data_IF_546168319588
#
_entry.id   IF_546168319588
#
_cell.length_a   1.000
_cell.length_b   1.000
_cell.length_c   1.000
_cell.angle_alpha   90.00
_cell.angle_beta   90.00
_cell.angle_gamma   90.00
#
_symmetry.space_group_name_H-M   'P 1'
#
loop_
_entity.id
_entity.type
_entity.pdbx_description
1 polymer ?
#
# COMPACT_ATOMS: atom_id res chain seq x y z
N UNK A 1 -46.95 -18.42 28.26
CA UNK A 1 -45.52 -18.89 27.94
C UNK A 1 -44.82 -18.56 29.02
N UNK A 2 -44.34 -19.58 30.06
CA UNK A 2 -43.04 -18.76 30.77
C UNK A 2 -41.76 -19.10 29.84
N UNK A 3 -41.08 -17.65 29.78
CA UNK A 3 -39.74 -17.77 29.42
C UNK A 3 -38.62 -18.14 30.76
N UNK A 4 -38.69 -19.42 30.55
CA UNK A 4 -37.88 -20.09 31.37
C UNK A 4 -36.55 -19.55 31.00
N UNK A 5 -35.67 -18.12 31.83
CA UNK A 5 -34.51 -17.85 31.32
C UNK A 5 -33.60 -18.52 32.91
N UNK A 6 -32.61 -19.59 31.58
CA UNK A 6 -32.02 -20.27 32.43
C UNK A 6 -30.96 -19.54 32.91
N UNK A 7 -30.25 -19.38 33.87
CA UNK A 7 -29.24 -18.50 34.63
C UNK A 7 -27.73 -18.99 34.41
N UNK A 8 -27.07 -19.19 33.37
CA UNK A 8 -25.88 -19.73 33.59
C UNK A 8 -24.75 -19.55 34.63
N UNK A 9 -24.76 -20.65 35.07
CA UNK A 9 -23.38 -20.98 36.22
C UNK A 9 -22.44 -20.03 36.21
N UNK A 10 -21.58 -19.89 37.19
CA UNK A 10 -20.11 -18.86 37.36
C UNK A 10 -19.18 -19.53 36.26
N UNK A 11 -19.37 -20.50 36.06
CA UNK A 11 -18.32 -21.57 34.99
C UNK A 11 -18.02 -21.89 33.68
N UNK A 12 -19.86 -21.36 33.63
CA UNK A 12 -20.09 -21.23 32.11
C UNK A 12 -20.25 -20.32 31.82
N UNK A 13 -19.88 -19.26 32.22
CA UNK A 13 -19.51 -17.50 32.22
C UNK A 13 -17.88 -17.47 32.16
N UNK A 14 -17.76 -18.39 32.44
CA UNK A 14 -15.75 -17.69 32.12
C UNK A 14 -15.66 -18.75 31.14
N UNK A 15 -16.32 -19.98 30.51
CA UNK A 15 -15.73 -20.99 29.59
C UNK A 15 -16.27 -19.96 28.19
N UNK A 16 -17.28 -19.22 28.60
CA UNK A 16 -17.88 -18.26 27.22
C UNK A 16 -16.80 -17.22 27.38
N UNK A 17 -16.57 -16.16 28.55
CA UNK A 17 -15.72 -15.19 28.65
C UNK A 17 -14.23 -15.50 28.00
N UNK A 18 -14.06 -16.96 28.15
CA UNK A 18 -12.40 -17.51 27.43
C UNK A 18 -12.54 -17.63 25.96
N UNK A 19 -13.78 -18.28 25.47
CA UNK A 19 -13.89 -18.56 24.06
C UNK A 19 -14.28 -17.64 23.54
N UNK A 20 -14.75 -16.45 23.51
CA UNK A 20 -15.10 -14.53 23.64
C UNK A 20 -13.12 -14.20 23.05
N UNK A 21 -12.87 -14.21 24.01
CA UNK A 21 -11.05 -13.43 24.05
C UNK A 21 -10.27 -14.25 22.85
N UNK A 22 -10.69 -15.59 22.93
CA UNK A 22 -10.16 -16.39 22.04
C UNK A 22 -10.20 -16.28 20.35
N UNK A 23 -11.99 -15.86 20.28
CA UNK A 23 -12.39 -15.68 18.88
C UNK A 23 -11.78 -14.01 18.40
N UNK A 24 -12.11 -13.07 19.34
CA UNK A 24 -11.91 -11.92 18.96
C UNK A 24 -10.29 -11.77 18.60
N UNK A 25 -9.01 -12.05 19.16
CA UNK A 25 -8.18 -12.63 19.00
C UNK A 25 -7.81 -13.22 18.06
N UNK A 26 -8.57 -13.98 17.57
CA UNK A 26 -8.47 -15.09 15.95
C UNK A 26 -9.06 -14.01 15.07
N UNK A 27 -9.72 -13.11 15.09
CA UNK A 27 -10.50 -12.24 14.24
C UNK A 27 -9.33 -11.04 13.61
N UNK A 28 -8.88 -10.46 15.20
CA UNK A 28 -7.91 -9.31 14.99
C UNK A 28 -6.89 -10.00 13.87
N UNK A 29 -6.10 -11.15 13.82
CA UNK A 29 -5.44 -11.85 13.66
C UNK A 29 -5.39 -11.87 12.07
N UNK A 30 -6.58 -12.38 11.97
CA UNK A 30 -7.22 -12.66 9.99
C UNK A 30 -7.12 -11.65 9.84
N UNK A 31 -8.06 -10.39 10.10
CA UNK A 31 -7.96 -8.85 9.58
C UNK A 31 -6.24 -8.63 9.49
N UNK A 32 -5.69 -8.07 10.77
CA UNK A 32 -4.17 -8.19 10.14
C UNK A 32 -3.67 -8.63 8.79
N UNK A 33 -4.04 -10.07 8.77
CA UNK A 33 -3.43 -10.57 7.50
C UNK A 33 -3.97 -10.22 6.50
N UNK A 34 -5.00 -10.23 6.40
CA UNK A 34 -6.01 -9.65 4.81
C UNK A 34 -5.78 -8.12 5.08
N UNK A 35 -5.44 -7.17 5.81
CA UNK A 35 -4.64 -6.01 5.13
C UNK A 35 -3.40 -5.78 4.84
N UNK A 36 -2.39 -6.60 5.71
CA UNK A 36 -0.69 -6.99 4.96
C UNK A 36 -1.14 -7.33 3.58
N UNK A 37 -1.68 -8.49 2.76
CA UNK A 37 -2.04 -9.25 2.20
C UNK A 37 -2.47 -7.84 0.89
N UNK A 38 -3.84 -6.87 1.29
CA UNK A 38 -4.06 -6.12 0.40
C UNK A 38 -3.45 -5.22 0.71
N UNK A 39 -2.50 -4.06 1.54
CA UNK A 39 -1.53 -3.57 1.27
C UNK A 39 -0.34 -3.57 0.50
N UNK A 40 0.12 -5.12 0.13
CA UNK A 40 1.13 -5.71 -0.07
C UNK A 40 0.38 -5.65 -1.82
N UNK A 41 -0.89 -5.80 -2.74
CA UNK A 41 -1.50 -5.99 -3.65
C UNK A 41 -1.62 -4.56 -3.94
N UNK A 42 -2.05 -3.67 -3.07
CA UNK A 42 -1.95 -2.02 -3.79
C UNK A 42 -0.66 -1.62 -4.25
N UNK A 43 0.12 -1.73 -3.43
CA UNK A 43 1.69 -1.22 -3.91
C UNK A 43 2.22 -1.96 -4.93
N UNK A 44 1.82 -3.19 -5.02
CA UNK A 44 1.90 -3.93 -6.75
C UNK A 44 1.78 -3.22 -7.71
N UNK A 45 0.04 -2.86 -7.48
CA UNK A 45 -0.39 -2.24 -8.00
C UNK A 45 -0.25 -1.08 -8.86
N UNK A 46 0.39 -0.19 -7.62
CA UNK A 46 -0.07 1.23 -8.19
C UNK A 46 1.76 1.41 -8.64
N UNK A 47 2.61 0.39 -8.36
CA UNK A 47 3.91 0.26 -8.97
C UNK A 47 3.89 -0.15 -10.39
N UNK A 48 3.49 -1.07 -11.02
CA UNK A 48 2.40 -1.49 -11.87
C UNK A 48 2.09 -0.82 -13.28
N UNK A 49 1.32 0.37 -12.20
CA UNK A 49 0.76 1.27 -13.14
C UNK A 49 1.63 2.41 -13.12
N UNK A 50 2.53 3.21 -12.74
CA UNK A 50 3.04 4.20 -12.06
C UNK A 50 3.37 5.08 -13.03
N UNK A 51 3.71 4.62 -14.24
CA UNK A 51 4.36 5.35 -15.05
C UNK A 51 2.75 6.22 -15.61
N UNK A 52 1.50 5.32 -16.25
CA UNK A 52 0.01 6.05 -16.27
C UNK A 52 -0.52 6.50 -15.35
N UNK A 53 -0.15 6.76 -13.94
CA UNK A 53 -0.59 7.10 -12.93
C UNK A 53 0.11 7.94 -12.99
N UNK A 54 1.29 8.58 -13.30
CA UNK A 54 2.25 10.04 -13.12
C UNK A 54 1.84 10.44 -14.01
N UNK A 55 1.58 10.38 -15.15
CA UNK A 55 1.05 10.79 -17.00
C UNK A 55 -0.63 11.81 -16.09
N UNK A 56 -0.89 10.69 -15.82
CA UNK A 56 -2.55 10.97 -15.44
C UNK A 56 -2.40 12.15 -14.61
N UNK A 57 -2.03 12.12 -13.58
CA UNK A 57 -1.50 12.87 -12.61
C UNK A 57 -1.13 14.00 -13.20
N UNK A 58 -0.27 14.08 -13.83
CA UNK A 58 0.65 15.64 -14.29
C UNK A 58 -0.37 16.22 -15.01
N UNK A 59 -1.17 15.71 -16.36
CA UNK A 59 -2.44 15.99 -16.99
C UNK A 59 -3.24 16.68 -16.13
N UNK A 60 -4.09 16.83 -15.20
CA UNK A 60 -4.91 16.72 -14.59
C UNK A 60 -4.64 17.94 -13.07
N UNK A 61 -3.25 18.10 -13.03
CA UNK A 61 -2.69 18.95 -11.78
C UNK A 61 -2.96 20.45 -12.15
N UNK A 62 -3.04 20.56 -13.19
CA UNK A 62 -3.17 22.46 -13.79
C UNK A 62 -4.91 23.12 -13.50
N UNK A 63 -5.76 21.59 -13.58
CA UNK A 63 -7.23 21.51 -13.35
C UNK A 63 -7.33 21.39 -11.58
N UNK A 64 -6.53 21.02 -11.10
CA UNK A 64 -6.60 20.74 -9.62
C UNK A 64 -6.15 21.66 -9.09
N UNK A 65 -5.80 22.90 -9.34
CA UNK A 65 -5.16 24.00 -9.36
C UNK A 65 -6.11 25.21 -8.84
N UNK A 66 -6.39 25.12 -10.56
CA UNK A 66 -7.47 26.21 -11.39
C UNK A 66 -8.76 25.96 -10.13
N UNK A 67 -9.33 25.59 -9.89
CA UNK A 67 -10.25 24.64 -9.31
C UNK A 67 -10.21 25.08 -7.85
N UNK A 68 -9.43 25.18 -7.24
CA UNK A 68 -9.09 25.61 -5.55
C UNK A 68 -9.88 26.97 -5.17
N UNK A 69 -9.83 28.01 -5.84
CA UNK A 69 -10.39 29.20 -6.12
C UNK A 69 -11.98 29.66 -6.46
N UNK A 70 -13.00 28.27 -6.82
CA UNK A 70 -13.91 28.10 -7.22
C UNK A 70 -14.71 27.00 -6.79
N UNK A 71 -13.72 26.28 -5.96
CA UNK A 71 -14.64 25.00 -4.99
C UNK A 71 -15.47 25.34 -4.46
N UNK A 72 -15.65 26.56 -3.56
CA UNK A 72 -16.87 26.49 -2.75
C UNK A 72 -17.80 27.07 -3.11
N UNK A 73 -17.82 27.35 -4.15
CA UNK A 73 -19.69 28.24 -5.19
C UNK A 73 -20.26 27.90 -5.89
N UNK A 74 -20.36 26.44 -6.24
CA UNK A 74 -20.70 25.58 -7.24
C UNK A 74 -21.67 24.18 -6.77
N UNK A 75 -22.89 24.61 -6.19
CA UNK A 75 -24.16 23.56 -6.09
C UNK A 75 -24.36 22.52 -7.30
N UNK A 76 -23.82 21.42 -8.30
CA UNK A 76 -24.87 20.93 -9.04
C UNK A 76 -23.94 19.81 -9.36
N UNK A 77 -23.86 18.41 -8.31
CA UNK A 77 -23.54 17.04 -9.24
C UNK A 77 -23.21 17.08 -10.29
N UNK A 78 -22.02 16.41 -10.34
CA UNK A 78 -21.45 15.79 -11.49
C UNK A 78 -19.92 16.18 -11.52
N UNK A 79 -19.53 17.38 -11.88
CA UNK A 79 -18.23 18.17 -11.76
C UNK A 79 -17.43 17.27 -10.42
N UNK A 80 -17.82 17.60 -9.45
CA UNK A 80 -17.38 17.85 -8.21
C UNK A 80 -17.22 16.72 -7.90
N UNK A 81 -17.74 15.41 -8.11
CA UNK A 81 -16.67 13.67 -8.36
C UNK A 81 -15.44 13.46 -9.60
N UNK A 82 -15.82 13.96 -10.37
CA UNK A 82 -14.68 14.04 -11.67
C UNK A 82 -13.67 14.94 -11.15
N UNK A 83 -13.50 15.75 -10.31
CA UNK A 83 -12.25 16.71 -10.28
C UNK A 83 -12.06 16.09 -8.42
N UNK A 84 -12.97 15.44 -7.61
CA UNK A 84 -12.41 15.39 -6.67
C UNK A 84 -11.78 13.80 -6.57
N UNK A 85 -12.11 13.03 -7.96
CA UNK A 85 -11.21 11.54 -8.20
C UNK A 85 -9.88 12.16 -9.03
N UNK A 86 -9.72 13.19 -9.20
CA UNK A 86 -8.42 13.85 -9.67
C UNK A 86 -7.82 14.83 -9.25
N UNK A 87 -8.10 15.27 -8.14
CA UNK A 87 -7.73 15.58 -6.98
C UNK A 87 -7.26 14.76 -6.21
N UNK A 88 -7.78 13.67 -5.72
CA UNK A 88 -7.05 12.16 -5.24
C UNK A 88 -6.21 11.47 -5.60
N UNK A 89 -6.09 11.22 -7.10
CA UNK A 89 -5.15 10.55 -7.80
C UNK A 89 -3.86 11.90 -7.65
N UNK A 90 -3.95 13.15 -7.78
CA UNK A 90 -2.54 13.70 -7.67
C UNK A 90 -2.19 13.68 -6.20
N UNK A 91 -2.85 14.10 -4.83
CA UNK A 91 -2.34 13.86 -4.04
C UNK A 91 -2.05 12.27 -3.50
N UNK A 92 -2.70 11.11 -4.11
CA UNK A 92 -2.16 9.74 -3.94
C UNK A 92 -0.67 9.82 -4.65
N UNK A 93 -0.38 10.53 -6.14
CA UNK A 93 0.55 10.36 -6.66
C UNK A 93 1.96 11.21 -6.22
N UNK A 94 1.58 12.13 -5.46
CA UNK A 94 2.53 12.87 -4.55
C UNK A 94 3.30 12.31 -3.30
N UNK A 95 2.11 11.48 -2.70
CA UNK A 95 2.15 10.50 -1.71
C UNK A 95 3.19 9.29 -2.11
N UNK A 96 3.01 8.56 -3.01
CA UNK A 96 4.04 7.74 -3.88
C UNK A 96 5.09 8.39 -4.31
N UNK A 97 5.53 9.41 -4.83
CA UNK A 97 6.70 9.85 -4.86
C UNK A 97 7.11 10.23 -3.61
N UNK A 98 6.76 10.30 -2.68
CA UNK A 98 7.72 10.54 -1.51
C UNK A 98 7.70 9.85 -1.16
N UNK A 99 7.24 8.61 -0.98
CA UNK A 99 7.56 7.27 -0.53
C UNK A 99 8.50 6.70 -1.12
N UNK A 100 8.61 7.00 -2.86
CA UNK A 100 9.48 6.20 -2.91
C UNK A 100 11.37 7.04 -3.44
N UNK A 101 11.17 8.09 -2.60
CA UNK A 101 12.70 9.15 -2.76
C UNK A 101 13.16 8.26 -1.02
N UNK A 102 11.93 8.50 -0.15
CA UNK A 102 12.12 8.22 1.12
C UNK A 102 12.82 6.07 0.99
N UNK A 103 12.58 5.71 0.08
CA UNK A 103 12.80 3.81 -0.04
C UNK A 103 14.26 4.39 -0.63
N UNK A 104 14.20 4.73 -1.67
CA UNK A 104 15.71 5.13 -2.24
C UNK A 104 16.63 5.56 -1.41
N UNK A 105 16.48 6.61 -0.67
CA UNK A 105 17.70 7.57 0.45
C UNK A 105 17.86 6.06 1.44
N UNK A 106 17.04 5.00 1.72
CA UNK A 106 16.80 4.28 2.95
C UNK A 106 18.00 2.97 2.63
N UNK A 107 17.54 2.58 1.20
CA UNK A 107 18.66 1.23 -0.16
C UNK A 107 19.53 2.11 0.03
N UNK A 108 19.96 3.17 -0.31
CA UNK A 108 21.52 3.70 -0.21
C UNK A 108 22.25 4.17 0.60
N UNK A 109 21.76 4.01 1.77
CA UNK A 109 22.41 4.55 3.12
C UNK A 109 22.75 2.88 3.73
N UNK A 110 21.87 2.28 2.95
CA UNK A 110 22.10 0.90 4.07
C UNK A 110 23.30 0.42 3.82
N UNK A 111 23.85 -0.53 4.26
CA UNK A 111 25.03 -1.09 4.69
C UNK A 111 25.07 -2.42 3.63
N UNK A 112 24.04 -2.59 3.77
CA UNK A 112 23.48 -3.97 2.89
C UNK A 112 23.43 -4.25 1.45
N UNK A 113 24.43 -4.76 0.59
CA UNK A 113 24.08 -4.23 -0.66
C UNK A 113 22.65 -4.86 -1.15
N UNK A 114 22.07 -5.81 -0.87
CA UNK A 114 21.06 -6.77 -1.34
C UNK A 114 19.65 -5.26 -1.64
N UNK A 115 19.79 -4.00 -0.34
CA UNK A 115 18.95 -3.06 -0.55
C UNK A 115 18.67 -2.51 -1.45
N UNK A 116 20.34 -2.18 -1.82
CA UNK A 116 20.83 -1.11 -2.75
C UNK A 116 20.32 -1.49 -4.16
N UNK A 117 20.30 -3.13 -4.74
CA UNK A 117 19.98 -4.15 -5.47
C UNK A 117 18.60 -4.30 -5.54
N UNK A 118 17.83 -4.14 -4.29
CA UNK A 118 16.02 -3.88 -4.31
C UNK A 118 15.56 -2.58 -5.07
N UNK A 119 16.44 -1.58 -4.80
CA UNK A 119 16.05 -0.17 -5.44
C UNK A 119 16.49 -0.25 -6.87
N UNK A 120 17.48 -0.97 -7.24
CA UNK A 120 18.14 -0.70 -8.69
C UNK A 120 17.08 -1.76 -9.35
N UNK A 121 16.66 -2.66 -8.92
CA UNK A 121 15.38 -3.48 -9.53
C UNK A 121 13.85 -2.99 -9.46
N UNK A 122 13.17 -2.47 -8.41
CA UNK A 122 12.33 -1.24 -8.67
C UNK A 122 12.35 0.15 -9.41
N UNK A 123 13.56 0.38 -9.30
CA UNK A 123 14.25 1.89 -10.26
C UNK A 123 13.47 1.47 -11.92
N UNK A 124 14.46 0.64 -12.48
CA UNK A 124 14.54 0.06 -13.55
C UNK A 124 13.24 -0.64 -13.93
N UNK A 125 12.34 -1.38 -13.26
CA UNK A 125 11.42 -2.02 -13.40
C UNK A 125 10.08 -1.11 -13.90
N UNK A 126 10.22 -0.44 -13.19
CA UNK A 126 8.54 0.64 -12.93
C UNK A 126 8.71 2.17 -13.24
N UNK A 127 9.67 3.01 -12.80
CA UNK A 127 10.28 4.05 -12.44
C UNK A 127 10.61 4.65 -13.65
N UNK A 128 12.14 4.75 -13.59
CA UNK A 128 13.12 5.02 -14.96
C UNK A 128 13.09 4.46 -15.87
N UNK A 129 13.33 5.11 -17.20
CA UNK A 129 13.44 4.36 -18.42
C UNK A 129 15.33 4.42 -18.67
N UNK A 130 15.39 3.12 -19.41
CA UNK A 130 14.68 2.62 -20.05
C UNK A 130 13.94 1.59 -19.35
N UNK A 131 12.79 0.67 -19.00
CA UNK A 131 12.68 -0.28 -18.43
C UNK A 131 12.94 -1.64 -18.63
N UNK A 132 13.33 -2.75 -17.47
CA UNK A 132 13.78 -3.81 -18.26
C UNK A 132 13.06 -4.94 -17.56
N UNK A 133 13.09 -5.78 -18.47
CA UNK A 133 12.91 -7.32 -18.30
C UNK A 133 13.52 -7.81 -16.65
N UNK A 134 12.91 -8.36 -16.19
CA UNK A 134 13.57 -9.43 -15.20
C UNK A 134 14.67 -10.41 -15.33
N UNK A 135 14.43 -10.57 -16.80
CA UNK A 135 16.43 -11.47 -17.56
C UNK A 135 16.87 -10.66 -17.92
N UNK A 136 16.82 -9.25 -18.02
CA UNK A 136 17.45 -7.99 -18.38
C UNK A 136 18.55 -7.44 -17.03
N UNK A 137 17.48 -7.56 -16.19
CA UNK A 137 18.07 -7.03 -14.65
C UNK A 137 19.00 -8.40 -14.24
N UNK A 138 18.39 -9.45 -14.26
CA UNK A 138 19.22 -10.85 -13.84
C UNK A 138 20.51 -10.47 -14.28
N UNK A 139 20.78 -10.47 -15.70
CA UNK A 139 21.97 -9.95 -16.78
C UNK A 139 22.73 -8.96 -16.18
N UNK A 140 22.47 -7.69 -15.75
CA UNK A 140 23.01 -6.31 -15.13
C UNK A 140 23.17 -6.55 -13.83
N UNK A 141 22.77 -7.34 -13.10
CA UNK A 141 23.14 -7.46 -11.65
C UNK A 141 23.62 -8.49 -11.44
N UNK A 142 24.39 -9.70 -12.12
CA UNK A 142 24.82 -10.80 -11.65
C UNK A 142 24.16 -11.61 -10.88
N UNK A 143 22.67 -11.58 -11.38
CA UNK A 143 21.93 -12.46 -10.30
C UNK A 143 21.01 -13.68 -11.45
N UNK A 144 20.63 -14.92 -10.75
CA UNK A 144 19.60 -15.42 -11.12
C UNK A 144 18.12 -14.75 -11.18
N UNK A 145 17.66 -14.75 -12.29
CA UNK A 145 15.87 -14.39 -12.50
C UNK A 145 15.05 -14.82 -11.15
N UNK A 146 15.33 -15.30 -9.98
CA UNK A 146 14.94 -16.33 -8.86
C UNK A 146 15.25 -15.12 -7.93
N UNK A 147 16.51 -14.39 -7.92
CA UNK A 147 16.85 -13.53 -7.21
C UNK A 147 16.33 -12.50 -7.55
N UNK A 148 16.05 -11.91 -8.48
CA UNK A 148 15.89 -10.77 -9.08
C UNK A 148 14.32 -10.65 -8.82
N UNK A 149 13.52 -11.75 -8.63
CA UNK A 149 12.00 -11.86 -8.67
C UNK A 149 11.38 -11.84 -6.91
N UNK A 150 12.48 -12.10 -6.36
CA UNK A 150 12.37 -12.29 -4.64
C UNK A 150 12.66 -11.26 -4.64
N UNK A 151 13.83 -10.28 -4.62
CA UNK A 151 14.55 -9.09 -4.33
C UNK A 151 12.75 -7.84 -4.75
N UNK A 152 12.43 -8.24 -5.97
CA UNK A 152 11.23 -7.18 -6.26
C UNK A 152 9.88 -7.85 -5.54
N UNK A 153 9.63 -8.71 -5.14
CA UNK A 153 8.62 -9.26 -3.94
C UNK A 153 9.16 -8.47 -2.64
N UNK A 154 10.59 -8.55 -2.19
CA UNK A 154 10.42 -8.06 -1.03
C UNK A 154 10.67 -6.57 -0.97
N UNK A 155 11.14 -5.70 -2.11
CA UNK A 155 11.25 -4.62 -2.52
C UNK A 155 9.36 -3.73 -2.08
N UNK A 156 9.11 -4.45 -2.99
CA UNK A 156 7.20 -4.31 -2.95
C UNK A 156 6.84 -4.49 -1.44
N UNK A 157 7.55 -5.42 -0.35
CA UNK A 157 6.51 -5.74 0.30
C UNK A 157 7.34 -4.55 1.47
N UNK A 158 8.59 -3.88 1.44
CA UNK A 158 9.19 -2.91 1.99
C UNK A 158 8.19 -1.40 1.91
N UNK A 159 8.06 -1.04 0.40
CA UNK A 159 7.45 -0.05 0.17
C UNK A 159 5.52 -0.21 0.47
N UNK A 160 5.06 -1.45 0.60
CA UNK A 160 4.07 -1.51 0.91
C UNK A 160 4.01 -0.86 2.82
N UNK A 161 4.89 -1.21 3.11
CA UNK A 161 5.19 -0.72 4.42
C UNK A 161 5.22 1.19 4.76
N UNK A 162 6.15 1.52 3.92
CA UNK A 162 6.35 2.99 3.34
C UNK A 162 4.99 3.32 3.40
N UNK A 163 4.69 3.18 2.39
CA UNK A 163 3.57 3.54 1.65
C UNK A 163 2.37 4.19 2.66
N UNK A 164 2.03 2.61 3.48
CA UNK A 164 0.55 2.67 4.02
C UNK A 164 0.98 2.73 5.64
N UNK A 165 2.51 3.36 6.38
CA UNK A 165 2.69 3.57 7.54
C UNK A 165 1.68 2.69 8.80
N UNK A 166 1.73 3.33 9.63
CA UNK A 166 1.32 2.92 11.16
C UNK A 166 0.26 1.91 10.43
N UNK A 167 -0.17 1.75 9.74
CA UNK A 167 -1.38 0.77 9.35
C UNK A 167 -1.01 -1.00 9.77
N UNK A 168 -0.15 -0.91 8.93
CA UNK A 168 1.15 -1.72 8.15
C UNK A 168 1.56 -2.57 9.41
N UNK A 169 1.46 -1.23 10.97
CA UNK A 169 2.12 -2.07 12.24
C UNK A 169 1.08 -1.79 13.07
N UNK A 170 0.17 -2.11 13.31
CA UNK A 170 -1.20 -1.36 14.08
C UNK A 170 -1.83 -3.13 14.32
N UNK A 171 -1.44 -3.34 16.14
CA UNK A 171 -1.29 -4.34 16.54
C UNK A 171 -2.93 -4.04 17.58
N UNK A 172 -3.48 -3.04 18.24
CA UNK A 172 -4.73 -2.98 18.77
C UNK A 172 -5.79 -3.68 18.44
#
# INVERSE_FOLDING_TARGET
MEVKVNELSEKQLDELAKKIVVSIRKDREQEKKLFKKRAFHNAKLLMTNYHKLKAHSNAVEEHVEEVQGTFWEHKWLNLDVLMQNKAKSVKLMKHVDICLKAYEEMCKSSTKPEDLRKWRIINKRYIEAPFLSEDKLAEQLHVDRSTVNRNCKEALADLSVILFGIDMMNDW
#
